data_IF_170099936360
#
_entry.id   IF_170099936360
#
_cell.length_a   1.000
_cell.length_b   1.000
_cell.length_c   1.000
_cell.angle_alpha   90.00
_cell.angle_beta   90.00
_cell.angle_gamma   90.00
#
_symmetry.space_group_name_H-M   'P 1'
#
loop_
_entity.id
_entity.type
_entity.pdbx_description
1 polymer ?
#
# COMPACT_ATOMS: atom_id res chain seq x y z
N UNK A 1 -10.81 -7.55 -9.64
CA UNK A 1 -9.64 -6.71 -9.25
C UNK A 1 -9.53 -6.35 -7.82
N UNK A 2 -10.33 -6.31 -6.80
CA UNK A 2 -9.59 -5.63 -5.52
C UNK A 2 -8.98 -7.28 -4.80
N UNK A 3 -9.60 -8.42 -4.98
CA UNK A 3 -9.42 -9.30 -3.94
C UNK A 3 -7.87 -10.33 -5.19
N UNK A 4 -7.80 -10.09 -6.26
CA UNK A 4 -6.57 -10.55 -6.70
C UNK A 4 -5.17 -9.35 -6.00
N UNK A 5 -5.19 -8.14 -5.69
CA UNK A 5 -4.54 -7.29 -4.54
C UNK A 5 -4.72 -7.60 -3.26
N UNK A 6 -5.46 -8.45 -2.65
CA UNK A 6 -5.86 -8.95 -1.26
C UNK A 6 -4.73 -10.74 -1.65
N UNK A 7 -4.54 -11.28 -2.21
CA UNK A 7 -3.98 -12.14 -2.91
C UNK A 7 -2.84 -12.16 -2.42
N UNK A 8 -2.41 -11.24 -3.55
CA UNK A 8 -0.22 -10.82 -3.56
C UNK A 8 -0.38 -10.37 -1.76
N UNK A 9 -1.06 -9.16 -1.53
CA UNK A 9 -0.71 -9.34 -0.08
C UNK A 9 -0.81 -9.62 1.30
N UNK A 10 -1.29 -11.14 0.99
CA UNK A 10 -1.40 -12.14 2.16
C UNK A 10 0.16 -12.84 2.03
N UNK A 11 1.00 -12.52 0.74
CA UNK A 11 2.17 -13.05 0.47
C UNK A 11 3.24 -12.14 1.16
N UNK A 12 3.26 -10.92 1.66
CA UNK A 12 3.40 -9.95 1.95
C UNK A 12 4.31 -9.57 3.58
N UNK A 13 4.16 -10.93 4.45
CA UNK A 13 4.42 -10.83 5.61
C UNK A 13 3.97 -9.47 6.60
N UNK A 14 2.48 -9.38 6.57
CA UNK A 14 2.30 -8.39 7.46
C UNK A 14 1.86 -9.24 8.52
N UNK A 15 1.25 -8.16 9.81
CA UNK A 15 0.63 -8.40 10.97
C UNK A 15 -0.79 -9.21 10.85
N UNK A 16 -0.86 -9.92 11.39
CA UNK A 16 -1.81 -11.21 11.56
C UNK A 16 -3.55 -10.43 11.99
N UNK A 17 -3.32 -9.49 11.91
CA UNK A 17 -4.21 -8.84 12.39
C UNK A 17 -4.71 -7.25 11.77
N UNK A 18 -3.74 -7.13 10.61
CA UNK A 18 -3.92 -6.52 9.33
C UNK A 18 -4.99 -6.40 8.35
N UNK A 19 -5.77 -5.48 8.35
CA UNK A 19 -6.94 -5.37 7.79
C UNK A 19 -6.70 -5.20 6.08
N UNK A 20 -6.66 -6.16 5.40
CA UNK A 20 -6.02 -6.55 3.88
C UNK A 20 -7.10 -5.27 2.85
N UNK A 21 -8.05 -5.02 2.82
CA UNK A 21 -9.02 -3.99 1.90
C UNK A 21 -8.10 -2.34 2.69
N UNK A 22 -7.89 -2.44 3.76
CA UNK A 22 -7.53 -0.78 4.26
C UNK A 22 -6.01 -0.62 3.86
N UNK A 23 -4.99 -2.13 3.76
CA UNK A 23 -3.87 -2.33 3.11
C UNK A 23 -4.09 -1.97 1.82
N UNK A 24 -4.93 -2.93 1.01
CA UNK A 24 -5.30 -1.95 -0.32
C UNK A 24 -5.43 -0.63 -0.87
N UNK A 25 -6.16 0.09 0.10
CA UNK A 25 -6.56 1.21 0.24
C UNK A 25 -4.98 2.62 0.17
N UNK A 26 -4.51 2.10 1.29
CA UNK A 26 -3.10 2.67 1.84
C UNK A 26 -1.90 2.77 0.07
N UNK A 27 -2.17 1.66 -0.45
CA UNK A 27 -1.38 1.43 -1.79
C UNK A 27 -1.83 2.27 -3.06
N UNK A 28 -3.19 1.84 -3.04
CA UNK A 28 -3.47 2.88 -4.27
C UNK A 28 -4.36 4.27 -3.95
N UNK A 29 -4.51 4.53 -2.91
CA UNK A 29 -5.07 5.52 -2.75
C UNK A 29 -4.14 6.98 -2.83
N UNK A 30 -2.72 7.07 -2.48
CA UNK A 30 -1.90 8.33 -2.88
C UNK A 30 -1.60 8.39 -4.52
N UNK A 31 -1.49 7.23 -5.04
CA UNK A 31 -1.23 6.83 -6.32
C UNK A 31 -2.49 7.77 -7.16
N UNK A 32 -3.91 7.39 -6.68
CA UNK A 32 -4.63 8.03 -7.36
C UNK A 32 -5.18 9.32 -7.10
N UNK A 33 -4.92 9.67 -5.60
CA UNK A 33 -4.45 11.09 -5.53
C UNK A 33 -3.78 12.19 -6.14
N UNK A 34 -2.67 11.56 -5.89
CA UNK A 34 -1.50 12.46 -6.97
C UNK A 34 -1.91 12.24 -8.34
N UNK A 35 -2.11 11.22 -8.92
CA UNK A 35 -2.96 11.21 -10.12
C UNK A 35 -3.54 12.30 -10.38
N UNK A 36 -4.96 12.24 -10.18
CA UNK A 36 -6.25 13.05 -10.03
C UNK A 36 -5.84 14.42 -9.63
N UNK A 37 -5.42 15.00 -8.57
CA UNK A 37 -5.20 16.06 -8.34
C UNK A 37 -4.55 16.73 -8.46
N UNK A 38 -3.04 16.40 -9.45
CA UNK A 38 -2.00 16.74 -9.89
C UNK A 38 -0.95 17.28 -8.86
N UNK A 39 -0.91 16.83 -7.68
CA UNK A 39 -0.08 17.22 -6.50
C UNK A 39 1.24 17.03 -6.30
N UNK A 40 1.73 16.47 -7.48
CA UNK A 40 3.58 16.59 -8.09
C UNK A 40 3.50 15.02 -8.80
N UNK A 41 4.62 15.26 -9.15
CA UNK A 41 5.22 14.05 -10.44
C UNK A 41 4.72 12.44 -9.95
N UNK A 42 3.90 11.67 -10.76
CA UNK A 42 4.56 10.50 -10.14
C UNK A 42 4.87 9.71 -10.74
N UNK A 43 5.97 9.59 -10.32
CA UNK A 43 7.07 8.69 -10.75
C UNK A 43 7.25 7.22 -10.16
N UNK A 44 8.19 6.55 -10.73
CA UNK A 44 8.60 5.16 -9.81
C UNK A 44 9.23 5.30 -8.33
N UNK A 45 9.83 6.10 -8.27
CA UNK A 45 10.50 6.45 -6.99
C UNK A 45 9.26 6.90 -6.19
N UNK A 46 8.19 7.51 -6.01
CA UNK A 46 7.39 8.19 -5.52
C UNK A 46 6.17 6.70 -5.05
N UNK A 47 6.00 6.36 -6.39
CA UNK A 47 5.64 4.91 -6.06
C UNK A 47 6.06 3.55 -5.31
N UNK A 48 7.69 3.25 -5.17
CA UNK A 48 8.05 2.83 -4.32
C UNK A 48 8.01 3.26 -2.75
N UNK A 49 8.44 3.96 -2.76
CA UNK A 49 8.12 5.05 -1.42
C UNK A 49 6.72 4.72 -0.50
N UNK A 50 5.56 5.04 -1.22
CA UNK A 50 4.15 4.63 -1.10
C UNK A 50 4.30 3.05 -0.51
N UNK A 51 4.78 2.16 -1.55
CA UNK A 51 4.40 0.73 -1.19
C UNK A 51 5.61 0.58 0.14
N UNK A 52 6.93 1.18 0.24
CA UNK A 52 7.76 1.08 1.41
C UNK A 52 7.15 1.41 2.93
N UNK A 53 6.56 2.76 2.66
CA UNK A 53 5.76 3.00 3.98
C UNK A 53 4.87 2.22 4.44
N UNK A 54 3.76 1.82 3.31
CA UNK A 54 2.02 1.01 3.61
C UNK A 54 3.08 -0.17 4.20
N UNK A 55 3.61 -0.80 3.30
CA UNK A 55 3.95 -2.70 3.90
C UNK A 55 5.05 -2.11 5.16
N UNK A 56 5.69 -1.19 5.36
CA UNK A 56 6.64 -0.88 6.83
C UNK A 56 5.52 -1.27 7.70
N UNK A 57 4.40 0.42 7.65
CA UNK A 57 3.68 0.11 8.85
C UNK A 57 2.90 -0.89 9.01
N UNK A 58 2.86 -1.77 8.12
CA UNK A 58 1.84 -2.89 8.38
C UNK A 58 2.48 -4.35 8.26
N UNK A 59 3.89 -4.32 8.69
CA UNK A 59 4.55 -5.21 9.34
C UNK A 59 4.83 -5.89 10.57
N UNK A 60 4.65 -6.90 11.17
CA UNK A 60 4.53 -6.96 13.04
C UNK A 60 5.29 -6.51 13.31
N UNK A 61 5.08 -6.02 14.80
CA UNK A 61 5.86 -5.21 15.46
C UNK A 61 6.70 -6.27 16.21
N UNK A 62 7.90 -6.05 16.20
CA UNK A 62 8.53 -6.99 17.32
C UNK A 62 8.02 -6.13 18.68
N UNK A 63 7.94 -7.26 19.96
CA UNK A 63 7.45 -6.82 20.94
C UNK A 63 8.51 -5.71 21.87
#
# INVERSE_FOLDING_TARGET
MRELKKERLRAAQLAEDANLDVAVDLLFGPILNRWLQRTGPLTPEYAGQVVETALGGLRPREP
#
